data_IF_786274084869
#
_entry.id   IF_786274084869
#
_cell.length_a   1.000
_cell.length_b   1.000
_cell.length_c   1.000
_cell.angle_alpha   90.00
_cell.angle_beta   90.00
_cell.angle_gamma   90.00
#
_symmetry.space_group_name_H-M   'P 1'
#
loop_
_entity.id
_entity.type
_entity.pdbx_description
1 polymer ?
#
# COMPACT_ATOMS: atom_id res chain seq x y z
N UNK A 1 26.94 19.00 15.10
CA UNK A 1 25.95 19.16 14.08
C UNK A 1 24.85 18.77 13.92
N UNK A 2 23.68 18.96 13.83
CA UNK A 2 22.36 18.62 13.94
C UNK A 2 22.16 17.64 12.60
N UNK A 3 21.70 16.05 13.05
CA UNK A 3 21.23 15.14 11.77
C UNK A 3 20.15 15.46 10.82
N UNK A 4 20.11 16.07 9.68
CA UNK A 4 19.07 16.18 8.90
C UNK A 4 17.94 15.63 8.51
N UNK A 5 16.70 16.41 8.51
CA UNK A 5 15.49 15.85 8.44
C UNK A 5 15.06 15.41 7.10
N UNK A 6 15.06 13.74 6.18
CA UNK A 6 14.89 13.89 5.52
C UNK A 6 13.85 12.68 5.12
N UNK A 7 13.47 13.65 4.31
CA UNK A 7 11.30 12.87 3.59
C UNK A 7 11.50 12.36 1.93
N UNK A 8 11.00 11.20 2.39
CA UNK A 8 10.65 10.31 0.73
C UNK A 8 9.04 10.72 0.67
N UNK A 9 8.54 11.27 -0.41
CA UNK A 9 7.68 11.28 -1.12
C UNK A 9 6.84 10.39 -2.46
N UNK A 10 6.00 9.71 -2.35
CA UNK A 10 5.49 8.96 -3.00
C UNK A 10 4.27 9.58 -3.66
N UNK A 11 4.29 9.47 -5.28
CA UNK A 11 3.03 10.28 -6.13
C UNK A 11 1.86 9.25 -6.15
N UNK A 12 0.77 9.87 -6.94
CA UNK A 12 -0.14 9.43 -7.24
C UNK A 12 -0.31 8.43 -8.47
N UNK A 13 -0.72 7.66 -8.81
CA UNK A 13 -0.61 6.69 -9.63
C UNK A 13 -1.22 5.53 -9.89
N UNK A 14 -2.12 4.76 -8.74
CA UNK A 14 -2.89 3.21 -8.85
C UNK A 14 -1.41 2.04 -8.07
N UNK A 15 -2.01 1.46 -8.72
CA UNK A 15 -0.83 0.26 -8.78
C UNK A 15 0.24 0.39 -9.11
N UNK A 16 0.66 1.16 -10.18
CA UNK A 16 2.15 1.40 -10.80
C UNK A 16 2.39 1.81 -9.42
N UNK A 17 2.36 3.19 -8.54
CA UNK A 17 2.50 3.73 -7.89
C UNK A 17 2.61 2.92 -6.71
N UNK A 18 2.21 2.20 -6.28
CA UNK A 18 2.57 1.19 -5.47
C UNK A 18 3.17 0.68 -5.43
N UNK A 19 3.35 -0.03 -6.92
CA UNK A 19 4.68 -1.27 -7.05
C UNK A 19 6.08 -0.01 -7.31
N UNK A 20 5.72 0.95 -7.85
CA UNK A 20 7.00 1.67 -7.94
C UNK A 20 7.94 2.33 -6.58
N UNK A 21 6.75 2.85 -5.55
CA UNK A 21 7.21 2.95 -4.34
C UNK A 21 7.86 1.68 -3.55
N UNK A 22 7.58 0.86 -3.48
CA UNK A 22 8.00 -0.21 -3.25
C UNK A 22 8.89 -0.58 -3.43
N UNK A 23 9.18 -0.91 -4.72
CA UNK A 23 10.75 -0.89 -5.68
C UNK A 23 11.99 0.32 -4.97
N UNK A 24 11.11 1.47 -4.82
CA UNK A 24 12.23 2.56 -4.45
C UNK A 24 12.85 2.21 -3.00
N UNK A 25 11.89 1.49 -1.97
CA UNK A 25 12.10 1.48 -0.81
C UNK A 25 13.21 0.70 -0.85
N UNK A 26 13.11 -1.02 -1.58
CA UNK A 26 13.98 -1.51 -1.81
C UNK A 26 15.00 -0.98 -1.71
N UNK A 27 15.14 -0.61 -2.66
CA UNK A 27 16.44 0.17 -3.71
C UNK A 27 17.32 0.77 -2.01
N UNK A 28 16.26 1.77 -1.72
CA UNK A 28 16.78 2.58 -0.72
C UNK A 28 17.61 1.85 0.90
N UNK A 29 16.78 0.52 1.10
CA UNK A 29 17.70 -0.51 1.50
C UNK A 29 18.46 -1.06 1.48
N UNK A 30 19.14 -1.51 -0.02
CA UNK A 30 20.33 -1.57 -0.70
C UNK A 30 21.55 -0.73 -0.43
N UNK A 31 20.77 0.64 -0.66
CA UNK A 31 21.67 1.77 -0.62
C UNK A 31 22.08 2.51 0.86
N UNK A 32 21.29 1.21 2.02
CA UNK A 32 21.52 1.79 3.32
C UNK A 32 21.39 2.92 3.33
N UNK A 33 20.08 3.93 2.90
CA UNK A 33 19.53 5.17 2.75
C UNK A 33 18.35 5.01 3.58
N UNK A 34 17.69 3.68 4.17
CA UNK A 34 16.55 4.04 4.00
C UNK A 34 16.40 3.97 5.54
N UNK A 35 17.17 3.45 6.64
CA UNK A 35 17.23 4.15 8.01
C UNK A 35 17.11 5.57 8.28
N UNK A 36 17.64 6.68 7.31
CA UNK A 36 17.98 8.13 7.27
C UNK A 36 16.52 8.91 6.87
N UNK A 37 15.85 8.41 6.38
CA UNK A 37 14.34 8.49 6.23
C UNK A 37 13.09 8.92 7.37
N UNK A 38 13.13 10.22 7.82
CA UNK A 38 12.50 10.58 9.16
C UNK A 38 10.63 10.61 8.55
N UNK A 39 10.76 10.57 7.69
CA UNK A 39 8.96 10.56 7.15
C UNK A 39 8.46 10.29 5.74
N UNK A 40 7.97 9.52 5.46
CA UNK A 40 7.65 8.64 4.20
C UNK A 40 5.97 9.40 4.36
N UNK A 41 5.82 9.84 3.17
CA UNK A 41 4.25 10.51 2.71
C UNK A 41 4.15 10.08 1.56
N UNK A 42 2.77 10.38 1.16
CA UNK A 42 2.28 9.45 0.36
C UNK A 42 0.36 9.27 -0.21
N UNK A 43 0.55 9.66 -1.76
CA UNK A 43 -0.65 10.06 -2.01
C UNK A 43 -1.59 9.15 -2.98
N UNK A 44 -2.36 8.55 -3.16
CA UNK A 44 -3.38 7.73 -4.01
C UNK A 44 -2.68 6.29 -4.49
N UNK A 45 -2.08 5.32 -5.17
CA UNK A 45 -1.77 4.43 -5.27
C UNK A 45 -0.46 4.23 -4.21
N UNK A 46 0.97 5.33 -3.71
CA UNK A 46 1.34 5.53 -2.76
C UNK A 46 1.10 5.00 -1.84
N UNK A 47 -0.29 5.34 -1.38
CA UNK A 47 -0.38 5.06 -0.01
C UNK A 47 -1.25 3.64 0.03
N UNK A 48 -1.20 3.08 -0.67
CA UNK A 48 -2.15 1.94 -0.92
C UNK A 48 -0.63 0.89 -0.27
N UNK A 49 0.83 1.18 -1.07
CA UNK A 49 1.69 0.56 -0.46
C UNK A 49 2.21 0.58 0.58
N UNK A 50 2.26 1.69 1.19
CA UNK A 50 2.12 2.44 2.77
C UNK A 50 1.41 1.47 3.71
N UNK A 51 0.02 1.50 3.23
CA UNK A 51 -0.97 0.56 4.53
C UNK A 51 -0.91 -0.83 4.00
N UNK A 52 0.03 -1.73 3.19
CA UNK A 52 0.50 -2.71 3.25
C UNK A 52 1.67 -2.83 4.66
N UNK A 53 2.49 -2.12 4.07
CA UNK A 53 4.43 -2.14 4.75
C UNK A 53 3.38 -1.67 6.18
N UNK A 54 2.75 -0.89 6.67
CA UNK A 54 2.82 -0.58 8.07
C UNK A 54 2.21 -1.12 8.96
N UNK A 55 1.51 -2.56 8.14
CA UNK A 55 0.71 -3.08 8.80
C UNK A 55 1.54 -4.28 9.84
N UNK A 56 2.95 -4.30 9.42
CA UNK A 56 4.11 -4.81 9.92
C UNK A 56 4.69 -3.65 10.80
N UNK A 57 5.10 -4.03 12.14
CA UNK A 57 5.23 -2.82 12.55
C UNK A 57 6.78 -2.49 12.70
N UNK A 58 7.57 -4.10 12.44
CA UNK A 58 8.81 -3.79 11.98
C UNK A 58 9.20 -3.67 10.58
N UNK A 59 7.98 -3.62 9.30
CA UNK A 59 8.72 -3.44 8.56
C UNK A 59 9.53 -3.33 7.49
N UNK A 60 10.51 -2.05 8.03
CA UNK A 60 11.68 -1.66 7.24
C UNK A 60 13.18 -2.12 7.57
N UNK A 61 13.05 -3.30 8.45
CA UNK A 61 13.87 -4.02 9.32
C UNK A 61 13.51 -5.40 8.48
N UNK A 62 12.67 -5.82 8.01
CA UNK A 62 11.96 -6.83 7.59
C UNK A 62 11.75 -6.96 5.81
N UNK A 63 11.92 -5.64 5.17
CA UNK A 63 11.59 -5.36 3.81
C UNK A 63 11.57 -6.47 2.73
N UNK A 64 12.40 -7.26 2.74
CA UNK A 64 12.32 -8.38 1.82
C UNK A 64 11.23 -9.34 1.83
N UNK A 65 11.37 -9.71 3.43
CA UNK A 65 9.57 -10.30 3.47
C UNK A 65 8.44 -9.84 3.09
N UNK A 66 8.32 -8.48 3.70
CA UNK A 66 7.39 -8.23 3.16
C UNK A 66 7.39 -7.44 2.03
N UNK A 67 8.22 -7.24 1.18
CA UNK A 67 7.84 -7.05 -0.08
C UNK A 67 7.46 -8.54 -0.74
N UNK A 68 8.25 -9.35 -0.28
CA UNK A 68 7.92 -10.75 -0.91
C UNK A 68 6.27 -11.11 -0.66
N UNK A 69 5.73 -11.11 0.44
CA UNK A 69 4.15 -10.94 0.86
C UNK A 69 3.34 -9.96 -0.12
N UNK A 70 3.95 -8.71 -0.52
CA UNK A 70 2.98 -7.93 -1.14
C UNK A 70 2.91 -8.37 -2.58
N UNK A 71 4.21 -8.97 -2.90
CA UNK A 71 4.19 -9.45 -4.19
C UNK A 71 3.32 -10.88 -4.87
N UNK A 72 3.52 -11.62 -3.55
CA UNK A 72 2.55 -12.93 -3.39
C UNK A 72 1.50 -12.69 -3.75
N UNK A 73 0.80 -11.71 -2.86
CA UNK A 73 -0.57 -11.14 -2.74
C UNK A 73 -0.84 -10.11 -4.15
N UNK A 74 -0.09 -9.53 -4.46
CA UNK A 74 -1.38 -8.75 -5.75
C UNK A 74 -0.24 -9.94 -6.98
N UNK A 75 0.38 -10.87 -6.96
CA UNK A 75 0.30 -11.99 -8.14
C UNK A 75 -0.69 -13.44 -8.46
N UNK A 76 -1.42 -13.31 -6.58
CA UNK A 76 -2.55 -14.04 -6.43
C UNK A 76 -3.91 -14.10 -7.33
N UNK A 77 -4.71 -14.80 -7.18
CA UNK A 77 -5.91 -15.02 -8.28
C UNK A 77 -6.65 -13.51 -7.53
N UNK A 78 -7.25 -13.18 -8.83
CA UNK A 78 -8.19 -12.41 -8.68
C UNK A 78 -9.37 -12.28 -7.78
N UNK A 79 -10.13 -11.43 -6.78
CA UNK A 79 -11.14 -11.69 -6.31
C UNK A 79 -12.35 -12.13 -6.39
N UNK A 80 -13.02 -13.11 -5.88
CA UNK A 80 -14.07 -13.81 -6.47
C UNK A 80 -15.50 -12.33 -6.57
N UNK A 81 -15.97 -12.57 -7.54
CA UNK A 81 -17.03 -11.67 -7.48
C UNK A 81 -17.92 -11.58 -6.35
N UNK A 82 -18.64 -12.95 -6.16
CA UNK A 82 -19.32 -12.54 -4.29
C UNK A 82 -18.84 -12.34 -3.46
N UNK A 83 -17.05 -12.70 -3.15
CA UNK A 83 -16.75 -11.73 -2.05
C UNK A 83 -16.71 -10.16 -2.14
N UNK A 84 -16.43 -9.49 -3.36
CA UNK A 84 -16.83 -8.34 -3.27
C UNK A 84 -18.30 -7.71 -3.40
N UNK A 85 -18.98 -8.84 -4.03
CA UNK A 85 -20.70 -8.21 -3.40
C UNK A 85 -20.89 -8.52 -1.90
N UNK A 86 -20.27 -9.56 -1.36
CA UNK A 86 -20.56 -9.35 -0.29
C UNK A 86 -19.71 -8.02 1.14
N UNK A 87 -18.58 -8.13 0.41
CA UNK A 87 -18.42 -6.19 1.28
C UNK A 87 -18.97 -5.59 0.15
N UNK A 88 -19.64 -5.27 -0.63
CA UNK A 88 -20.19 -4.05 -0.91
C UNK A 88 -21.68 -3.94 -0.56
N UNK A 89 -22.68 -5.25 0.24
CA UNK A 89 -23.45 -5.45 0.99
C UNK A 89 -23.10 -4.67 2.52
N UNK A 90 -22.15 -5.50 2.74
CA UNK A 90 -21.76 -4.83 4.54
C UNK A 90 -21.23 -2.99 4.37
N UNK A 91 -20.61 -2.73 3.64
CA UNK A 91 -20.44 -1.15 3.12
C UNK A 91 -21.50 -0.59 3.18
N UNK A 92 -23.15 -0.92 2.69
CA UNK A 92 -24.20 -0.14 1.79
C UNK A 92 -24.92 0.15 3.16
N UNK A 93 -24.45 -0.54 4.34
CA UNK A 93 -25.73 -0.82 5.98
C UNK A 93 -24.26 0.69 6.40
N UNK A 94 -23.47 1.31 6.00
CA UNK A 94 -23.09 2.20 6.59
C UNK A 94 -23.85 3.82 6.62
N UNK A 95 -23.78 4.52 7.82
CA UNK A 95 -24.47 5.56 8.21
C UNK A 95 -24.31 6.63 6.78
N UNK A 96 -23.16 6.95 6.46
CA UNK A 96 -23.05 7.00 5.10
C UNK A 96 -22.20 6.65 4.13
N UNK A 97 -22.88 6.03 3.35
CA UNK A 97 -22.44 5.13 1.61
C UNK A 97 -22.45 6.22 0.65
N UNK A 98 -21.02 6.16 -0.36
CA UNK A 98 -20.74 6.87 -1.10
C UNK A 98 -20.02 5.62 -1.98
N UNK A 99 -20.12 7.04 -3.14
CA UNK A 99 -19.14 6.48 -4.36
C UNK A 99 -17.57 5.79 -4.11
N UNK A 100 -17.31 7.02 -2.87
CA UNK A 100 -15.68 6.34 -2.36
C UNK A 100 -16.14 4.46 -1.58
N UNK A 101 -16.64 4.42 -1.36
CA UNK A 101 -17.33 3.12 -0.84
C UNK A 101 -17.43 1.87 -1.76
N UNK A 102 -18.39 2.18 -2.81
CA UNK A 102 -18.29 1.48 -4.24
C UNK A 102 -17.07 0.83 -4.51
N UNK A 103 -16.33 2.44 -4.90
CA UNK A 103 -14.67 2.54 -5.88
C UNK A 103 -13.67 1.46 -4.64
N UNK A 104 -13.69 1.64 -3.40
CA UNK A 104 -13.02 0.73 -2.68
C UNK A 104 -13.20 -0.61 -2.34
N UNK A 105 -14.29 -1.07 -2.56
CA UNK A 105 -14.67 -2.23 -2.45
C UNK A 105 -14.28 -3.39 -3.82
N UNK A 106 -14.80 -2.22 -5.10
CA UNK A 106 -14.09 -2.87 -6.61
C UNK A 106 -13.15 -2.76 -7.09
N UNK A 107 -12.35 -1.51 -6.86
CA UNK A 107 -11.13 -1.24 -7.02
C UNK A 107 -10.15 -1.62 -5.87
N UNK A 108 -9.69 -1.01 -4.90
CA UNK A 108 -8.98 -1.21 -3.84
C UNK A 108 -8.61 -2.97 -3.87
N UNK A 109 -10.24 -3.42 -3.31
CA UNK A 109 -9.62 -5.06 -2.99
C UNK A 109 -9.38 -5.91 -4.26
N UNK A 110 -9.70 -5.12 -6.26
CA UNK A 110 -8.88 -6.10 -6.80
C UNK A 110 -7.73 -5.71 -7.40
N UNK A 111 -7.26 -4.25 -6.67
CA UNK A 111 -5.81 -3.99 -6.91
C UNK A 111 -5.10 -4.63 -6.05
N UNK A 112 -4.96 -4.28 -4.80
CA UNK A 112 -4.17 -4.24 -3.69
C UNK A 112 -4.67 -6.01 -3.20
N UNK A 113 -5.49 -6.41 -3.68
CA UNK A 113 -6.10 -8.30 -3.12
C UNK A 113 -6.39 -7.68 -1.50
N UNK A 114 -6.80 -7.29 -0.69
CA UNK A 114 -7.13 -6.82 0.61
C UNK A 114 -8.54 -7.28 0.67
#
# INVERSE_FOLDING_TARGET
>A
PDVPNIALLGSGGGQRAMVGLLGSLVELDKAGLLDCILYLSGVSGSTWCMASLYKEPDWSTKLETVKNKIIKRLNGPAVSFTETFEKLKKYHKKDFFSLTDVWAVLAVTEYVKE
#
